data_IF_758140362282
#
_entry.id   IF_758140362282
#
_cell.length_a   1.000
_cell.length_b   1.000
_cell.length_c   1.000
_cell.angle_alpha   90.00
_cell.angle_beta   90.00
_cell.angle_gamma   90.00
#
_symmetry.space_group_name_H-M   'P 1'
#
loop_
_entity.id
_entity.type
_entity.pdbx_description
1 polymer ?
#
# COMPACT_ATOMS: atom_id res chain seq x y z
N UNK A 1 -50.52 -21.71 70.47
CA UNK A 1 -50.54 -20.51 69.44
C UNK A 1 -49.30 -20.01 68.90
N UNK A 2 -49.07 -20.39 67.62
CA UNK A 2 -47.63 -19.47 67.31
C UNK A 2 -48.08 -18.35 65.88
N UNK A 3 -47.85 -17.94 66.55
CA UNK A 3 -47.76 -16.67 65.36
C UNK A 3 -46.76 -16.55 64.65
N UNK A 4 -47.11 -17.13 63.36
CA UNK A 4 -45.59 -16.69 61.73
C UNK A 4 -45.75 -15.27 61.01
N UNK A 5 -44.91 -15.08 61.63
CA UNK A 5 -44.07 -13.96 60.74
C UNK A 5 -43.75 -14.29 59.70
N UNK A 6 -44.57 -13.69 58.52
CA UNK A 6 -44.11 -13.82 57.23
C UNK A 6 -43.06 -12.37 57.37
N UNK A 7 -41.72 -12.73 56.59
CA UNK A 7 -40.75 -12.15 56.23
C UNK A 7 -41.20 -11.29 54.85
N UNK A 8 -41.25 -10.12 54.50
CA UNK A 8 -41.31 -9.23 53.56
C UNK A 8 -39.85 -9.31 52.33
N UNK A 9 -40.33 -10.23 51.49
CA UNK A 9 -38.85 -10.21 50.52
C UNK A 9 -38.01 -8.92 50.17
N UNK A 10 -37.01 -8.81 50.23
CA UNK A 10 -36.07 -8.04 49.81
C UNK A 10 -36.53 -6.96 48.64
N UNK A 11 -36.21 -5.92 48.67
CA UNK A 11 -36.54 -4.60 47.10
C UNK A 11 -35.28 -4.75 46.66
N UNK A 12 -35.73 -5.60 45.42
CA UNK A 12 -34.62 -5.41 44.53
C UNK A 12 -34.66 -4.29 43.01
N UNK A 13 -35.33 -3.54 43.54
CA UNK A 13 -35.37 -2.31 42.66
C UNK A 13 -34.27 -1.21 42.48
N UNK A 14 -33.16 -1.45 43.56
CA UNK A 14 -31.97 -0.39 43.47
C UNK A 14 -30.55 -1.32 42.61
N UNK A 15 -30.88 -2.04 42.16
CA UNK A 15 -29.45 -2.67 41.60
C UNK A 15 -29.45 -2.77 40.34
N UNK A 16 -30.61 -2.66 39.06
CA UNK A 16 -31.00 -2.52 37.96
C UNK A 16 -30.23 -0.94 37.36
N UNK A 17 -30.38 -0.31 38.05
CA UNK A 17 -30.45 1.27 37.38
C UNK A 17 -28.88 1.16 37.51
N UNK A 18 -28.10 0.63 38.33
CA UNK A 18 -26.32 1.14 38.14
C UNK A 18 -25.52 0.28 37.17
N UNK A 19 -26.33 -0.84 36.70
CA UNK A 19 -25.41 -1.61 35.71
C UNK A 19 -26.46 -1.23 34.43
N UNK A 20 -26.91 -0.19 33.76
CA UNK A 20 -27.58 0.54 32.88
C UNK A 20 -26.20 1.43 32.43
N UNK A 21 -25.87 2.17 33.18
CA UNK A 21 -24.84 3.44 33.17
C UNK A 21 -23.54 3.11 32.96
N UNK A 22 -22.89 2.13 32.46
CA UNK A 22 -21.87 1.58 32.25
C UNK A 22 -21.51 1.32 30.74
N UNK A 23 -22.55 1.03 29.98
CA UNK A 23 -22.55 0.43 28.75
C UNK A 23 -23.01 1.70 27.99
N UNK A 24 -22.83 2.74 28.07
CA UNK A 24 -22.90 3.58 26.84
C UNK A 24 -21.51 3.78 26.33
N UNK A 25 -21.76 3.48 25.14
CA UNK A 25 -20.19 3.07 24.09
C UNK A 25 -20.24 4.62 23.46
N UNK A 26 -18.90 5.05 24.70
CA UNK A 26 -18.18 6.47 24.11
C UNK A 26 -17.69 6.37 22.82
N UNK A 27 -17.97 8.08 22.06
CA UNK A 27 -17.70 8.14 20.80
C UNK A 27 -16.12 7.45 20.11
N UNK A 28 -15.47 7.67 21.14
CA UNK A 28 -14.00 6.95 21.25
C UNK A 28 -13.50 5.75 21.40
N UNK A 29 -14.85 4.78 21.65
CA UNK A 29 -14.84 3.20 21.62
C UNK A 29 -15.53 2.82 19.79
N UNK A 30 -15.70 3.67 18.95
CA UNK A 30 -16.00 3.31 17.62
C UNK A 30 -14.54 3.43 17.07
N UNK A 31 -13.87 2.29 16.08
CA UNK A 31 -12.66 2.97 14.86
C UNK A 31 -13.81 2.64 13.60
N UNK A 32 -13.63 3.95 13.35
CA UNK A 32 -14.56 4.06 11.66
C UNK A 32 -13.65 3.25 11.16
N UNK A 33 -14.41 3.45 10.20
CA UNK A 33 -13.83 2.43 8.65
C UNK A 33 -12.64 4.35 7.89
N UNK A 34 -12.48 5.06 8.54
CA UNK A 34 -11.78 6.19 7.80
C UNK A 34 -10.81 5.87 8.81
N UNK A 35 -10.36 5.60 10.35
CA UNK A 35 -9.24 5.27 11.15
C UNK A 35 -8.82 4.57 10.27
N UNK A 36 -9.08 2.92 10.21
CA UNK A 36 -8.80 1.78 9.86
C UNK A 36 -7.85 2.06 8.10
N UNK A 37 -8.29 2.91 7.46
CA UNK A 37 -7.90 3.58 6.24
C UNK A 37 -6.49 3.83 6.52
N UNK A 38 -7.01 4.93 7.46
CA UNK A 38 -5.32 6.24 7.79
C UNK A 38 -4.45 4.97 8.72
N UNK A 39 -5.05 4.52 9.36
CA UNK A 39 -3.85 3.53 9.58
C UNK A 39 -2.93 2.73 8.64
N UNK A 40 -3.82 2.20 7.83
CA UNK A 40 -3.94 1.04 6.82
C UNK A 40 -2.62 2.50 5.94
N UNK A 41 -2.85 3.18 5.41
CA UNK A 41 -2.18 4.52 4.82
C UNK A 41 -0.57 4.29 5.22
N UNK A 42 -0.91 4.83 6.74
CA UNK A 42 0.32 4.89 7.33
C UNK A 42 1.15 3.81 7.75
N UNK A 43 0.54 2.38 7.63
CA UNK A 43 1.45 1.25 7.48
C UNK A 43 1.79 1.33 6.19
N UNK A 44 1.67 1.25 5.60
CA UNK A 44 1.83 1.33 3.86
C UNK A 44 2.92 2.38 3.55
N UNK A 45 2.75 3.47 3.67
CA UNK A 45 3.75 4.90 3.82
C UNK A 45 4.76 4.64 4.66
N UNK A 46 4.94 3.50 5.57
CA UNK A 46 6.37 3.80 6.57
C UNK A 46 7.13 2.44 5.93
N UNK A 47 6.22 1.27 5.72
CA UNK A 47 6.95 -0.35 4.81
C UNK A 47 7.57 0.18 3.34
N UNK A 48 6.93 1.67 3.09
CA UNK A 48 7.32 2.01 1.25
C UNK A 48 8.64 2.90 1.50
N UNK A 49 8.61 3.64 2.38
CA UNK A 49 9.51 4.86 2.80
C UNK A 49 10.32 4.29 3.30
N UNK A 50 11.77 4.22 3.35
CA UNK A 50 12.96 3.67 3.31
C UNK A 50 13.58 4.72 4.49
N UNK A 51 13.76 6.41 3.69
CA UNK A 51 14.58 7.05 4.41
C UNK A 51 12.76 8.39 4.83
N UNK A 52 13.42 9.33 5.49
CA UNK A 52 12.62 10.42 5.56
C UNK A 52 12.68 11.50 4.30
N UNK A 53 14.10 11.39 3.56
CA UNK A 53 13.79 12.49 2.29
C UNK A 53 13.71 11.31 0.81
N UNK A 54 12.62 11.51 0.27
CA UNK A 54 12.04 11.01 -1.15
C UNK A 54 13.65 10.90 -1.80
N UNK A 55 14.38 11.40 -1.59
CA UNK A 55 15.15 11.12 -2.88
C UNK A 55 16.37 10.03 -2.57
N UNK A 56 16.54 10.31 -1.10
CA UNK A 56 17.37 8.76 -0.40
C UNK A 56 16.33 7.88 -0.10
N UNK A 57 15.59 7.78 -0.44
CA UNK A 57 14.51 6.49 -0.24
C UNK A 57 14.15 6.16 -1.39
N UNK A 58 14.64 6.58 -2.80
CA UNK A 58 13.97 5.69 -4.09
C UNK A 58 15.76 5.47 -4.11
N UNK A 59 16.67 5.80 -3.96
CA UNK A 59 18.29 5.72 -3.89
C UNK A 59 18.29 4.15 -3.48
N UNK A 60 17.96 4.12 -1.90
CA UNK A 60 17.66 2.73 -0.94
C UNK A 60 17.01 1.49 -1.83
N UNK A 61 15.77 1.97 -2.71
CA UNK A 61 15.12 1.22 -3.06
C UNK A 61 15.91 0.50 -3.95
N UNK A 62 16.49 1.86 -4.93
CA UNK A 62 17.76 0.88 -6.55
C UNK A 62 18.69 -0.06 -6.43
N UNK A 63 19.30 0.47 -5.07
CA UNK A 63 20.13 -0.33 -4.56
C UNK A 63 19.59 -1.71 -3.82
N UNK A 64 18.40 -2.22 -3.36
CA UNK A 64 18.05 -3.28 -2.80
C UNK A 64 17.57 -3.82 -4.10
N UNK A 65 17.02 -3.38 -5.01
CA UNK A 65 16.21 -3.72 -6.06
C UNK A 65 17.52 -4.37 -7.21
N UNK A 66 18.52 -3.45 -7.34
CA UNK A 66 19.84 -4.23 -7.59
C UNK A 66 20.39 -5.41 -7.06
N UNK A 67 20.54 -5.62 -5.70
CA UNK A 67 20.68 -6.78 -5.29
C UNK A 67 19.91 -7.83 -5.40
N UNK A 68 18.40 -7.66 -5.50
CA UNK A 68 17.40 -8.70 -6.42
C UNK A 68 17.78 -9.00 -7.69
N UNK A 69 18.33 -8.57 -8.33
CA UNK A 69 18.70 -8.49 -9.92
C UNK A 69 17.31 -8.15 -9.93
N UNK A 70 16.09 -6.89 -9.89
CA UNK A 70 15.28 -6.61 -10.18
C UNK A 70 15.39 -5.08 -10.97
N UNK A 71 16.26 -4.37 -11.09
CA UNK A 71 16.73 -3.28 -11.43
C UNK A 71 17.10 -3.27 -12.64
N UNK A 72 16.20 -2.69 -13.72
CA UNK A 72 16.44 -2.65 -14.98
C UNK A 72 17.13 -0.87 -15.75
N UNK A 73 17.00 -0.10 -15.10
CA UNK A 73 17.53 1.15 -14.98
C UNK A 73 17.23 1.82 -14.08
N UNK A 74 18.24 2.95 -13.18
CA UNK A 74 18.05 4.01 -12.47
C UNK A 74 18.90 5.42 -13.04
N UNK A 75 17.91 6.57 -13.30
CA UNK A 75 18.69 7.54 -13.33
C UNK A 75 18.21 9.16 -12.16
N UNK A 76 18.61 9.08 -11.20
CA UNK A 76 18.33 10.57 -10.24
C UNK A 76 18.30 11.78 -11.13
N UNK A 77 17.38 12.58 -11.15
CA UNK A 77 17.77 13.80 -11.64
C UNK A 77 18.37 14.38 -11.11
N UNK A 78 19.47 14.49 -10.59
CA UNK A 78 20.68 15.19 -9.87
C UNK A 78 21.80 14.56 -10.69
N UNK A 79 21.66 13.51 -11.20
CA UNK A 79 22.85 12.83 -11.94
C UNK A 79 22.68 13.46 -13.44
N UNK A 80 24.06 13.33 -14.51
CA UNK A 80 23.75 13.88 -16.43
C UNK A 80 23.18 12.56 -16.85
N UNK A 81 22.49 12.56 -17.94
CA UNK A 81 22.04 11.30 -18.55
C UNK A 81 23.38 11.31 -19.64
N UNK A 82 23.22 9.90 -19.47
CA UNK A 82 24.14 9.15 -20.44
C UNK A 82 23.91 10.01 -21.87
N UNK A 83 24.90 10.30 -23.02
CA UNK A 83 24.97 11.02 -23.54
C UNK A 83 24.28 10.50 -24.77
N UNK A 84 23.98 8.99 -25.09
CA UNK A 84 23.34 8.25 -26.35
C UNK A 84 21.94 8.23 -25.11
N UNK A 85 21.33 8.31 -24.18
CA UNK A 85 20.13 7.97 -23.64
C UNK A 85 19.16 9.08 -24.12
N UNK A 86 19.15 10.33 -25.32
CA UNK A 86 18.33 10.89 -25.25
C UNK A 86 17.83 11.70 -24.00
N UNK A 87 17.89 11.47 -22.94
CA UNK A 87 16.95 11.86 -21.78
C UNK A 87 17.65 13.26 -21.47
N UNK A 88 16.87 14.14 -20.86
CA UNK A 88 17.18 15.01 -20.20
C UNK A 88 18.27 15.17 -18.99
N UNK A 89 19.35 15.65 -18.77
CA UNK A 89 20.15 15.54 -17.08
C UNK A 89 19.17 16.14 -15.92
N UNK A 90 18.14 16.62 -15.96
CA UNK A 90 17.22 16.38 -14.70
C UNK A 90 15.65 15.43 -14.76
N UNK A 91 15.60 14.63 -16.02
CA UNK A 91 15.26 13.56 -15.97
C UNK A 91 15.32 12.33 -14.72
N UNK A 92 13.86 11.61 -14.19
CA UNK A 92 14.37 10.28 -13.11
C UNK A 92 13.72 9.72 -13.84
N UNK A 93 14.50 8.34 -13.94
CA UNK A 93 13.89 7.13 -14.23
C UNK A 93 14.38 5.62 -13.43
N UNK A 94 13.53 5.25 -12.56
CA UNK A 94 13.59 4.38 -12.27
C UNK A 94 12.63 2.68 -13.06
N UNK A 95 13.48 2.15 -13.37
CA UNK A 95 12.72 1.16 -14.65
C UNK A 95 13.40 -0.14 -13.51
N UNK A 96 12.12 -1.31 -13.01
CA UNK A 96 12.08 -2.42 -12.70
C UNK A 96 11.14 -3.61 -12.71
N UNK A 97 12.02 -4.66 -12.49
CA UNK A 97 11.16 -5.88 -12.38
C UNK A 97 11.51 -6.72 -11.83
N UNK A 98 10.17 -7.45 -11.35
CA UNK A 98 10.72 -8.50 -10.27
C UNK A 98 10.90 -10.27 -10.92
N UNK A 99 11.71 -11.33 -10.29
CA UNK A 99 11.63 -11.93 -11.13
C UNK A 99 10.95 -12.64 -11.23
N UNK A 100 9.32 -12.98 -10.85
CA UNK A 100 8.30 -13.39 -11.38
C UNK A 100 7.74 -12.72 -12.34
N UNK A 101 8.06 -11.55 -12.41
CA UNK A 101 7.28 -10.55 -13.67
C UNK A 101 8.63 -10.93 -15.09
N UNK A 102 9.53 -11.30 -14.80
CA UNK A 102 10.48 -11.42 -15.45
C UNK A 102 10.09 -12.96 -16.38
N UNK A 103 9.93 -13.68 -15.40
CA UNK A 103 9.15 -14.97 -16.25
C UNK A 103 8.30 -15.26 -16.63
N UNK A 104 7.14 -14.36 -16.41
CA UNK A 104 5.69 -13.92 -17.28
C UNK A 104 6.42 -13.78 -18.43
N UNK A 105 6.98 -12.17 -18.76
CA UNK A 105 7.41 -11.36 -19.75
C UNK A 105 8.11 -12.61 -20.47
N UNK A 106 8.85 -13.31 -20.23
CA UNK A 106 9.66 -14.31 -20.69
C UNK A 106 9.06 -15.35 -21.53
N UNK A 107 7.92 -16.20 -21.06
CA UNK A 107 6.88 -17.03 -20.78
C UNK A 107 5.39 -16.19 -21.80
N UNK A 108 5.37 -15.40 -22.07
CA UNK A 108 4.01 -14.54 -22.53
C UNK A 108 4.43 -13.28 -23.60
N UNK A 109 5.57 -12.95 -23.09
CA UNK A 109 5.41 -11.78 -24.16
C UNK A 109 6.88 -12.00 -25.37
N UNK A 110 7.21 -12.64 -25.29
CA UNK A 110 8.32 -13.61 -26.29
C UNK A 110 7.65 -13.87 -27.54
N UNK A 111 6.09 -14.44 -27.56
CA UNK A 111 5.48 -14.73 -28.41
C UNK A 111 3.72 -14.52 -28.94
N UNK A 112 3.88 -13.28 -27.83
CA UNK A 112 2.36 -12.53 -27.73
C UNK A 112 2.13 -11.29 -28.26
N UNK A 113 1.26 -10.63 -27.72
CA UNK A 113 0.83 -9.56 -27.52
C UNK A 113 1.18 -8.85 -26.00
N UNK A 114 2.40 -7.42 -26.40
CA UNK A 114 2.75 -6.72 -25.29
C UNK A 114 2.31 -5.58 -25.14
N UNK A 115 1.44 -4.94 -23.63
CA UNK A 115 1.13 -3.45 -24.49
C UNK A 115 1.73 -2.80 -23.26
N UNK A 116 2.13 -1.17 -23.71
CA UNK A 116 2.25 -0.48 -22.76
C UNK A 116 1.57 1.11 -22.16
N UNK A 117 1.18 0.79 -21.20
CA UNK A 117 0.26 1.79 -20.89
C UNK A 117 1.06 2.98 -19.96
N UNK A 118 0.73 4.06 -20.27
CA UNK A 118 1.27 5.42 -19.63
C UNK A 118 0.17 6.05 -18.66
N UNK A 119 0.31 5.69 -17.23
CA UNK A 119 -0.87 6.45 -16.19
C UNK A 119 -0.15 7.90 -16.22
N UNK A 120 -0.66 8.73 -16.23
CA UNK A 120 -0.26 10.40 -15.49
C UNK A 120 -0.97 10.65 -14.22
N UNK A 121 -0.44 11.23 -13.64
CA UNK A 121 -0.78 11.62 -12.03
C UNK A 121 -1.34 10.78 -11.07
N UNK A 122 -0.13 9.46 -10.73
CA UNK A 122 -0.24 8.56 -10.14
C UNK A 122 0.54 9.23 -8.84
N UNK A 123 1.37 10.06 -8.94
CA UNK A 123 2.34 10.29 -8.27
C UNK A 123 2.01 12.03 -7.68
N UNK A 124 2.50 12.06 -6.12
CA UNK A 124 2.38 13.35 -5.85
C UNK A 124 3.00 14.53 -6.65
N UNK A 125 4.12 13.93 -7.42
CA UNK A 125 5.26 14.90 -8.26
C UNK A 125 4.76 14.94 -9.83
N UNK A 126 4.50 16.32 -9.76
CA UNK A 126 4.20 16.69 -11.23
C UNK A 126 5.21 16.45 -12.32
N UNK A 127 4.57 16.30 -13.46
CA UNK A 127 5.23 15.57 -14.77
C UNK A 127 5.70 14.19 -14.44
N UNK A 128 5.30 13.46 -13.63
CA UNK A 128 6.27 12.15 -13.63
C UNK A 128 4.60 10.85 -14.12
N UNK A 129 5.03 10.58 -14.70
CA UNK A 129 4.52 9.42 -15.64
C UNK A 129 4.93 8.07 -15.36
N UNK A 130 4.03 6.80 -14.92
CA UNK A 130 4.11 5.46 -14.66
C UNK A 130 3.84 4.90 -15.92
N UNK A 131 4.87 3.96 -16.25
CA UNK A 131 5.11 3.22 -17.75
C UNK A 131 4.26 1.74 -17.10
N UNK A 132 3.78 0.98 -17.90
CA UNK A 132 3.73 -0.14 -17.39
C UNK A 132 3.70 -1.06 -18.89
N UNK A 133 4.13 -2.27 -18.56
CA UNK A 133 4.23 -2.86 -19.52
C UNK A 133 3.17 -4.13 -18.91
N UNK A 134 2.33 -4.83 -20.05
CA UNK A 134 1.43 -6.01 -19.42
C UNK A 134 1.60 -7.21 -20.92
N UNK A 135 1.76 -7.81 -20.52
CA UNK A 135 1.83 -9.43 -21.38
C UNK A 135 0.57 -10.04 -21.05
N UNK A 136 0.21 -10.60 -22.26
CA UNK A 136 -1.55 -11.55 -21.76
C UNK A 136 -0.88 -12.38 -21.76
N UNK A 137 -1.23 -13.57 -20.74
CA UNK A 137 -0.85 -15.11 -20.46
C UNK A 137 -1.81 -15.94 -21.62
N UNK A 138 -2.40 -16.84 -21.36
CA UNK A 138 -2.47 -18.25 -22.92
C UNK A 138 -4.07 -17.96 -22.76
N UNK A 139 -4.45 -17.56 -21.10
CA UNK A 139 -6.09 -17.37 -21.22
C UNK A 139 -6.38 -16.18 -21.57
N UNK A 140 -6.00 -14.97 -21.61
CA UNK A 140 -6.02 -13.71 -21.64
C UNK A 140 -5.83 -12.90 -21.05
N UNK A 141 -5.48 -13.34 -20.00
CA UNK A 141 -5.71 -12.37 -18.94
C UNK A 141 -4.37 -11.29 -18.76
N UNK A 142 -4.37 -10.22 -18.45
CA UNK A 142 -3.42 -9.11 -18.75
C UNK A 142 -2.21 -9.05 -17.36
N UNK A 143 -1.28 -9.44 -17.46
CA UNK A 143 -0.01 -9.75 -16.47
C UNK A 143 0.58 -8.55 -16.44
N UNK A 144 0.51 -7.51 -15.40
CA UNK A 144 1.31 -6.12 -15.40
C UNK A 144 2.73 -6.26 -15.26
N UNK A 145 3.52 -5.41 -15.61
CA UNK A 145 4.97 -5.30 -15.73
C UNK A 145 5.18 -4.09 -15.32
N UNK A 146 5.80 -3.77 -14.12
CA UNK A 146 5.97 -2.11 -13.77
C UNK A 146 7.24 -1.69 -14.66
N UNK A 147 7.38 -0.88 -14.97
CA UNK A 147 9.00 0.06 -15.63
C UNK A 147 8.96 0.98 -14.77
#
# INVERSE_FOLDING_TARGET
MAHSRREKPPDLSGTQAQASSMLEPHRNDFITLADVRRIEKAIEAEAVRLERDDGKSVFLWAEKLRAADGLLGFKSCICPAPPESGLPDDAFVLAFQTPSQRDQFHLHGNKGIAFIDGTHNTTMYKNMTLTTIIVRDHWGHGMRQYL
#
